data_IF_497818366659
#
_entry.id   IF_497818366659
#
_cell.length_a   1.000
_cell.length_b   1.000
_cell.length_c   1.000
_cell.angle_alpha   90.00
_cell.angle_beta   90.00
_cell.angle_gamma   90.00
#
_symmetry.space_group_name_H-M   'P 1'
#
loop_
_entity.id
_entity.type
_entity.pdbx_description
1 polymer ?
#
# COMPACT_ATOMS: atom_id res chain seq x y z
N UNK A 1 -20.92 -45.67 65.47
CA UNK A 1 -20.72 -47.03 65.56
C UNK A 1 -20.90 -47.91 64.47
N UNK A 2 -20.10 -48.84 64.17
CA UNK A 2 -20.08 -49.50 63.54
C UNK A 2 -20.30 -49.85 61.79
N UNK A 3 -19.57 -49.71 60.73
CA UNK A 3 -19.09 -51.29 59.81
C UNK A 3 -20.18 -51.19 58.84
N UNK A 4 -19.25 -51.19 57.73
CA UNK A 4 -18.75 -52.11 57.25
C UNK A 4 -19.23 -53.33 56.23
N UNK A 5 -19.20 -53.43 54.89
CA UNK A 5 -18.53 -54.06 53.83
C UNK A 5 -19.19 -55.04 52.88
N UNK A 6 -19.13 -54.77 51.79
CA UNK A 6 -18.86 -55.74 50.40
C UNK A 6 -20.16 -56.63 50.34
N UNK A 7 -20.52 -56.80 49.12
CA UNK A 7 -19.97 -57.93 48.09
C UNK A 7 -20.43 -57.75 46.77
N UNK A 8 -19.82 -58.11 45.62
CA UNK A 8 -20.01 -58.18 44.67
C UNK A 8 -20.53 -59.43 43.73
N UNK A 9 -21.52 -59.42 42.52
CA UNK A 9 -21.63 -60.94 42.43
C UNK A 9 -22.81 -60.76 40.80
N UNK A 10 -21.66 -60.70 39.80
CA UNK A 10 -22.04 -60.76 38.49
C UNK A 10 -23.47 -61.54 37.77
N UNK A 11 -23.68 -60.92 36.49
CA UNK A 11 -24.06 -61.51 35.11
C UNK A 11 -25.31 -61.93 35.14
N UNK A 12 -26.17 -61.39 34.13
CA UNK A 12 -26.53 -62.91 32.66
C UNK A 12 -27.06 -61.34 31.69
N UNK A 13 -26.90 -61.49 30.53
CA UNK A 13 -27.38 -61.32 29.09
C UNK A 13 -28.23 -62.69 28.50
N UNK A 14 -29.20 -62.68 27.81
CA UNK A 14 -29.57 -61.88 26.81
C UNK A 14 -30.58 -61.02 26.32
N UNK A 15 -30.98 -60.14 25.41
CA UNK A 15 -30.78 -60.12 24.32
C UNK A 15 -32.04 -60.09 23.34
N UNK A 16 -32.80 -59.03 22.88
CA UNK A 16 -33.99 -59.15 22.36
C UNK A 16 -34.05 -57.60 21.38
N UNK A 17 -34.00 -57.47 19.79
CA UNK A 17 -34.89 -56.34 19.01
C UNK A 17 -33.86 -55.78 18.63
N UNK A 18 -33.31 -55.60 17.63
CA UNK A 18 -32.37 -54.78 17.08
C UNK A 18 -33.23 -54.61 15.33
N UNK A 19 -34.38 -54.07 16.04
CA UNK A 19 -35.24 -54.02 14.42
C UNK A 19 -36.39 -52.73 14.34
N UNK A 20 -35.83 -51.18 15.14
CA UNK A 20 -37.14 -50.13 15.18
C UNK A 20 -35.90 -48.82 15.04
N UNK A 21 -34.98 -49.16 14.67
CA UNK A 21 -33.73 -47.51 14.71
C UNK A 21 -33.85 -47.43 13.33
N UNK A 22 -34.15 -48.20 12.31
CA UNK A 22 -33.92 -48.50 10.64
C UNK A 22 -34.93 -47.36 9.84
N UNK A 23 -35.81 -46.32 10.45
CA UNK A 23 -36.80 -46.01 9.46
C UNK A 23 -37.03 -44.49 10.22
N UNK A 24 -35.95 -44.34 11.08
CA UNK A 24 -35.60 -42.84 11.69
C UNK A 24 -34.18 -42.03 11.05
N UNK A 25 -33.43 -42.82 10.73
CA UNK A 25 -31.87 -42.40 10.26
C UNK A 25 -32.05 -41.93 8.50
N UNK A 26 -33.09 -41.94 8.11
CA UNK A 26 -33.37 -41.86 6.52
C UNK A 26 -33.65 -40.54 6.12
N UNK A 27 -33.60 -39.29 7.40
CA UNK A 27 -34.70 -38.24 7.19
C UNK A 27 -33.31 -36.94 7.41
N UNK A 28 -32.31 -37.47 7.89
CA UNK A 28 -31.02 -36.94 8.21
C UNK A 28 -29.57 -36.41 7.35
N UNK A 29 -29.74 -37.31 5.86
CA UNK A 29 -28.56 -37.01 5.35
C UNK A 29 -29.30 -36.11 4.11
N UNK A 30 -29.85 -35.26 4.27
CA UNK A 30 -30.23 -34.03 3.58
C UNK A 30 -29.05 -32.90 4.02
N UNK A 31 -28.42 -33.26 4.11
CA UNK A 31 -27.11 -32.01 4.12
C UNK A 31 -27.28 -30.81 3.45
N UNK A 32 -27.56 -29.77 3.78
CA UNK A 32 -27.87 -28.60 3.47
C UNK A 32 -26.60 -28.45 2.36
N UNK A 33 -26.44 -29.27 0.92
CA UNK A 33 -25.23 -28.53 0.04
C UNK A 33 -25.55 -26.98 0.06
N UNK A 34 -24.58 -26.17 0.86
CA UNK A 34 -24.04 -24.63 0.99
C UNK A 34 -22.92 -25.34 -0.01
N UNK A 35 -23.47 -25.32 -1.48
CA UNK A 35 -22.95 -25.13 -2.60
C UNK A 35 -21.62 -23.64 -2.20
N UNK A 36 -20.98 -23.92 -2.04
CA UNK A 36 -19.93 -22.97 -1.72
C UNK A 36 -20.12 -22.47 -3.12
N UNK A 37 -20.90 -20.73 -3.63
CA UNK A 37 -20.65 -20.69 -4.56
C UNK A 37 -18.77 -20.90 -5.06
N UNK A 38 -18.79 -21.34 -5.78
CA UNK A 38 -17.42 -21.35 -6.60
C UNK A 38 -17.54 -19.50 -6.99
N UNK A 39 -16.31 -18.90 -6.88
CA UNK A 39 -16.36 -17.94 -6.69
C UNK A 39 -16.45 -17.56 -8.42
N UNK A 40 -17.40 -17.19 -8.76
CA UNK A 40 -18.18 -17.10 -10.15
C UNK A 40 -16.83 -16.81 -11.37
N UNK A 41 -16.43 -17.55 -12.33
CA UNK A 41 -15.56 -17.62 -12.94
C UNK A 41 -15.76 -16.17 -14.23
N UNK A 42 -14.75 -15.44 -13.31
CA UNK A 42 -15.08 -13.79 -13.58
C UNK A 42 -15.05 -13.51 -14.78
N UNK A 43 -16.48 -13.26 -14.99
CA UNK A 43 -16.73 -13.00 -16.54
C UNK A 43 -16.41 -11.65 -17.17
N UNK A 44 -15.16 -12.26 -18.02
CA UNK A 44 -14.83 -11.00 -18.27
C UNK A 44 -14.82 -10.29 -19.84
N UNK A 45 -15.91 -10.99 -20.28
CA UNK A 45 -16.12 -10.63 -21.35
C UNK A 45 -17.11 -9.37 -21.43
N UNK A 46 -17.87 -8.70 -20.77
CA UNK A 46 -18.05 -7.47 -20.81
C UNK A 46 -17.08 -6.84 -20.41
N UNK A 47 -15.90 -7.11 -20.25
CA UNK A 47 -14.64 -6.41 -19.73
C UNK A 47 -13.69 -5.95 -21.28
N UNK A 48 -13.81 -7.26 -21.83
CA UNK A 48 -12.74 -7.35 -23.12
C UNK A 48 -13.49 -6.45 -23.48
N UNK A 49 -14.86 -6.80 -23.68
CA UNK A 49 -15.29 -5.68 -25.01
C UNK A 49 -15.30 -4.11 -24.91
N UNK A 50 -15.62 -3.32 -23.41
CA UNK A 50 -15.21 -2.24 -22.90
C UNK A 50 -13.60 -1.71 -23.11
N UNK A 51 -12.60 -2.60 -23.37
CA UNK A 51 -11.45 -2.27 -23.38
C UNK A 51 -10.85 -2.01 -24.71
N UNK A 52 -11.73 -3.17 -25.80
CA UNK A 52 -11.17 -2.97 -26.96
C UNK A 52 -11.77 -1.43 -27.60
N UNK A 53 -13.02 -1.75 -26.79
CA UNK A 53 -14.21 -0.47 -27.66
C UNK A 53 -13.22 1.13 -27.04
N UNK A 54 -13.18 1.37 -25.63
CA UNK A 54 -12.03 2.70 -25.13
C UNK A 54 -11.01 2.71 -25.16
N UNK A 55 -9.62 1.35 -24.78
CA UNK A 55 -8.84 1.71 -24.28
C UNK A 55 -8.20 1.13 -25.72
N UNK A 56 -8.18 0.09 -26.25
CA UNK A 56 -7.15 -0.50 -27.11
C UNK A 56 -7.07 0.41 -28.67
N UNK A 57 -7.44 1.64 -28.67
CA UNK A 57 -7.12 2.27 -29.64
C UNK A 57 -5.69 2.86 -29.64
N UNK A 58 -5.57 3.42 -27.79
CA UNK A 58 -4.16 3.88 -27.50
C UNK A 58 -3.20 2.72 -26.63
N UNK A 59 -4.03 2.19 -26.25
CA UNK A 59 -2.90 0.52 -25.10
C UNK A 59 -2.65 -0.44 -26.28
N UNK A 60 -3.40 -0.65 -27.26
CA UNK A 60 -3.05 -1.91 -28.22
C UNK A 60 -4.11 -2.93 -27.83
N UNK A 61 -4.56 -3.85 -28.74
CA UNK A 61 -5.46 -5.43 -28.22
C UNK A 61 -4.67 -5.90 -27.41
N UNK A 62 -3.66 -6.31 -27.11
CA UNK A 62 -2.71 -6.62 -26.24
C UNK A 62 -2.47 -6.22 -24.84
N UNK A 63 -2.58 -4.64 -24.71
CA UNK A 63 -1.99 -3.34 -23.65
C UNK A 63 -0.66 -3.59 -23.83
N UNK A 64 0.04 -3.68 -24.98
CA UNK A 64 1.64 -3.16 -24.86
C UNK A 64 1.58 -1.56 -25.11
N UNK A 65 0.80 -1.01 -24.94
CA UNK A 65 1.07 0.49 -25.01
C UNK A 65 1.36 0.92 -26.95
N UNK A 66 1.11 -0.03 -27.81
CA UNK A 66 0.92 0.25 -28.98
C UNK A 66 0.10 0.10 -29.72
N UNK A 67 -1.17 0.67 -29.28
CA UNK A 67 -2.39 0.71 -30.36
C UNK A 67 -2.07 1.78 -31.56
N UNK A 68 -3.00 1.81 -32.22
CA UNK A 68 -3.14 2.63 -33.76
C UNK A 68 -2.54 4.43 -33.29
N UNK A 69 -3.37 4.52 -32.34
CA UNK A 69 -2.57 5.95 -31.79
C UNK A 69 -1.76 6.23 -30.93
N UNK A 70 -1.05 5.47 -30.93
CA UNK A 70 0.24 5.22 -29.48
C UNK A 70 1.43 5.95 -29.91
N UNK A 71 1.03 6.21 -31.64
CA UNK A 71 2.46 6.44 -32.37
C UNK A 71 2.28 8.38 -32.36
N UNK A 72 1.08 8.76 -31.50
CA UNK A 72 1.01 10.33 -31.83
C UNK A 72 1.27 10.71 -30.13
N UNK A 73 1.13 9.80 -28.85
CA UNK A 73 1.78 10.54 -27.94
C UNK A 73 2.92 10.86 -27.53
N UNK A 74 3.67 12.01 -26.64
CA UNK A 74 4.93 12.56 -26.77
C UNK A 74 5.11 11.23 -25.83
N UNK A 75 4.55 10.76 -24.19
CA UNK A 75 4.27 9.51 -23.40
C UNK A 75 4.02 8.54 -24.12
N UNK A 76 4.63 7.69 -24.78
CA UNK A 76 4.41 6.50 -24.96
C UNK A 76 2.86 6.05 -23.53
N UNK A 77 1.76 5.51 -24.31
CA UNK A 77 0.91 4.92 -23.11
C UNK A 77 1.39 3.63 -22.62
N UNK A 78 1.24 3.38 -21.57
CA UNK A 78 1.71 2.65 -20.36
C UNK A 78 1.58 0.58 -21.05
N UNK A 79 2.73 -0.08 -21.13
CA UNK A 79 2.64 -1.44 -21.07
C UNK A 79 1.69 -2.20 -20.56
N UNK A 80 0.62 -2.21 -20.35
CA UNK A 80 -0.46 -2.79 -19.30
C UNK A 80 -0.12 -4.04 -19.62
N UNK A 81 0.47 -4.73 -20.31
CA UNK A 81 0.34 -6.19 -20.37
C UNK A 81 2.06 -6.70 -19.57
N UNK A 82 2.63 -5.39 -19.02
CA UNK A 82 4.01 -5.63 -18.36
C UNK A 82 3.53 -6.17 -16.88
N UNK A 83 3.44 -7.52 -16.50
CA UNK A 83 3.16 -7.91 -14.70
C UNK A 83 3.79 -7.56 -14.00
N UNK A 84 5.38 -6.54 -14.32
CA UNK A 84 6.02 -6.27 -13.37
C UNK A 84 5.47 -5.28 -12.89
N UNK A 85 4.67 -4.07 -14.00
CA UNK A 85 3.86 -3.11 -13.75
C UNK A 85 2.75 -3.47 -12.59
N UNK A 86 2.21 -4.21 -13.17
CA UNK A 86 0.69 -4.40 -13.00
C UNK A 86 0.73 -5.32 -11.69
N UNK A 87 1.45 -6.30 -11.48
CA UNK A 87 1.25 -6.79 -10.03
C UNK A 87 1.87 -5.63 -9.13
N UNK A 88 2.42 -4.39 -9.20
CA UNK A 88 2.85 -3.43 -7.76
C UNK A 88 1.42 -2.34 -8.06
N UNK A 89 0.61 -2.29 -8.79
CA UNK A 89 -0.21 -1.23 -8.87
C UNK A 89 -1.41 -1.75 -7.84
N UNK A 90 -2.07 -1.21 -7.55
CA UNK A 90 -3.50 -1.53 -6.56
C UNK A 90 -4.74 -0.91 -7.82
N UNK A 91 -5.63 -1.84 -7.54
CA UNK A 91 -6.90 -1.68 -8.40
C UNK A 91 -7.35 -0.55 -8.18
N UNK A 92 -7.61 0.27 -6.85
CA UNK A 92 -7.86 1.45 -6.60
C UNK A 92 -7.40 2.51 -7.12
N UNK A 93 -5.90 2.46 -7.52
CA UNK A 93 -5.14 3.44 -8.22
C UNK A 93 -5.61 3.43 -9.55
N UNK A 94 -5.83 1.66 -10.17
CA UNK A 94 -6.24 2.27 -11.85
C UNK A 94 -7.49 2.82 -12.14
N UNK A 95 -8.55 2.23 -10.97
CA UNK A 95 -9.98 2.82 -10.92
C UNK A 95 -9.88 4.55 -10.97
N UNK A 96 -8.71 4.51 -9.95
CA UNK A 96 -8.82 6.30 -9.87
C UNK A 96 -8.31 6.96 -11.40
N UNK A 97 -7.26 6.69 -11.93
CA UNK A 97 -6.60 6.72 -13.45
C UNK A 97 -7.78 6.53 -14.67
N UNK A 98 -8.82 5.26 -14.57
CA UNK A 98 -9.71 5.35 -15.50
C UNK A 98 -10.71 5.99 -15.30
N UNK A 99 -10.80 6.45 -14.05
CA UNK A 99 -12.11 6.88 -13.81
C UNK A 99 -12.01 8.55 -14.26
N UNK A 100 -11.17 9.50 -13.69
CA UNK A 100 -10.74 10.72 -13.81
C UNK A 100 -9.28 10.77 -14.42
N UNK A 101 -8.62 10.01 -15.07
CA UNK A 101 -7.39 10.27 -16.10
C UNK A 101 -5.87 10.07 -15.77
N UNK A 102 -5.06 10.21 -16.56
CA UNK A 102 -3.95 10.08 -15.96
C UNK A 102 -3.27 10.87 -14.83
N UNK A 103 -3.59 12.19 -15.37
CA UNK A 103 -3.45 13.40 -14.65
C UNK A 103 -3.29 13.30 -13.00
N UNK A 104 -4.59 13.15 -12.38
CA UNK A 104 -4.86 12.99 -11.15
C UNK A 104 -4.18 11.92 -10.16
N UNK A 105 -3.36 10.76 -10.87
CA UNK A 105 -2.24 10.15 -10.39
C UNK A 105 -0.97 10.18 -10.72
N UNK A 106 -0.76 11.70 -11.54
CA UNK A 106 0.68 12.05 -11.89
C UNK A 106 0.89 11.31 -12.68
N UNK A 107 -0.29 11.02 -13.88
CA UNK A 107 0.71 10.61 -15.18
C UNK A 107 0.42 11.24 -16.36
N UNK A 108 0.70 11.13 -17.22
CA UNK A 108 -0.02 12.01 -18.76
C UNK A 108 -0.84 12.20 -18.71
N UNK A 109 -1.32 13.09 -19.24
CA UNK A 109 -2.65 13.87 -19.36
C UNK A 109 -3.33 13.55 -20.83
N UNK A 110 -2.17 12.66 -21.77
CA UNK A 110 -2.75 11.69 -22.75
C UNK A 110 -3.82 10.79 -22.63
N UNK A 111 -3.96 10.17 -20.89
CA UNK A 111 -4.99 9.00 -20.67
C UNK A 111 -6.41 9.79 -20.04
N UNK A 112 -7.17 9.91 -20.71
CA UNK A 112 -8.54 10.58 -20.80
C UNK A 112 -9.28 10.02 -19.34
N UNK A 113 -9.98 11.03 -18.70
CA UNK A 113 -11.28 10.65 -17.78
C UNK A 113 -12.42 9.35 -18.60
N UNK A 114 -12.46 8.64 -17.85
CA UNK A 114 -13.54 7.55 -18.70
C UNK A 114 -14.98 7.89 -17.86
N UNK A 115 -14.77 8.57 -16.56
CA UNK A 115 -16.02 8.46 -15.36
C UNK A 115 -17.39 8.58 -15.68
N UNK A 116 -17.47 9.45 -17.12
CA UNK A 116 -18.53 10.16 -17.33
C UNK A 116 -19.34 8.81 -18.55
N UNK A 117 -18.62 7.89 -19.28
CA UNK A 117 -18.81 6.91 -20.04
C UNK A 117 -19.23 5.65 -19.23
N UNK A 118 -18.49 5.29 -18.14
CA UNK A 118 -17.63 3.84 -17.77
C UNK A 118 -18.48 4.12 -16.14
N UNK A 119 -19.32 3.80 -15.94
CA UNK A 119 -19.65 2.88 -14.08
C UNK A 119 -18.79 2.15 -14.00
N UNK A 120 -18.85 2.76 -12.18
CA UNK A 120 -17.79 1.75 -11.58
C UNK A 120 -17.55 0.36 -11.44
N UNK A 121 -18.87 -0.55 -12.24
CA UNK A 121 -19.19 -1.74 -12.39
C UNK A 121 -18.15 -2.25 -13.58
N UNK A 122 -18.42 -1.43 -14.67
CA UNK A 122 -17.64 -1.30 -16.10
C UNK A 122 -16.31 -0.74 -15.83
N UNK A 123 -15.32 -0.29 -14.64
CA UNK A 123 -14.23 0.23 -14.84
C UNK A 123 -13.73 -1.08 -14.26
N UNK A 124 -14.16 -1.79 -12.69
CA UNK A 124 -13.65 -3.08 -12.84
C UNK A 124 -14.16 -3.96 -13.51
N UNK A 125 -14.62 -4.17 -14.72
CA UNK A 125 -14.11 -4.91 -15.55
C UNK A 125 -13.58 -5.20 -16.49
N UNK A 126 -12.88 -3.93 -16.66
CA UNK A 126 -12.24 -3.55 -17.78
C UNK A 126 -10.64 -3.53 -17.21
N UNK A 127 -10.34 -3.32 -15.65
CA UNK A 127 -9.48 -3.75 -14.65
C UNK A 127 -9.39 -5.05 -14.82
N UNK A 128 -10.13 -6.24 -14.61
CA UNK A 128 -10.18 -7.32 -14.86
C UNK A 128 -9.58 -7.90 -16.19
N UNK A 129 -10.33 -7.33 -17.22
CA UNK A 129 -9.73 -7.59 -18.23
C UNK A 129 -7.81 -7.23 -18.72
N UNK A 130 -7.69 -6.49 -18.38
CA UNK A 130 -6.31 -5.62 -17.92
C UNK A 130 -5.16 -6.42 -17.06
N UNK A 131 -6.13 -7.07 -15.96
CA UNK A 131 -5.16 -7.51 -15.44
C UNK A 131 -4.81 -9.10 -15.79
N UNK A 132 -5.52 -9.87 -16.78
CA UNK A 132 -5.45 -10.61 -17.70
C UNK A 132 -4.45 -10.63 -18.33
N UNK A 133 -4.38 -9.67 -19.45
CA UNK A 133 -3.21 -9.16 -20.19
C UNK A 133 -1.73 -9.02 -19.89
N UNK A 134 -2.11 -9.49 -18.38
CA UNK A 134 -0.53 -9.23 -17.71
C UNK A 134 0.62 -10.41 -17.55
N UNK A 135 1.79 -10.38 -17.98
CA UNK A 135 2.68 -10.83 -17.99
C UNK A 135 3.97 -10.49 -17.31
N UNK A 136 4.68 -11.24 -15.74
CA UNK A 136 3.90 -12.54 -15.94
C UNK A 136 2.47 -12.55 -15.30
N UNK A 137 1.67 -13.46 -14.88
CA UNK A 137 0.29 -13.51 -14.84
C UNK A 137 0.08 -12.24 -13.19
N UNK A 138 -1.09 -12.33 -13.62
CA UNK A 138 -1.81 -10.75 -12.36
C UNK A 138 -1.77 -11.68 -11.23
N UNK A 139 -0.86 -11.70 -9.79
CA UNK A 139 -1.30 -12.50 -8.71
C UNK A 139 -2.33 -11.11 -7.69
N UNK A 140 -3.37 -11.63 -7.18
CA UNK A 140 -4.06 -10.65 -6.72
C UNK A 140 -3.28 -10.92 -5.03
N UNK A 141 -2.95 -11.47 -4.61
CA UNK A 141 -1.96 -11.44 -3.24
C UNK A 141 -0.80 -11.18 -3.11
N UNK A 142 -0.33 -10.11 -4.82
CA UNK A 142 1.08 -9.65 -4.55
C UNK A 142 0.45 -7.84 -4.67
N UNK A 143 -0.76 -7.77 -4.69
CA UNK A 143 -1.53 -6.39 -4.59
C UNK A 143 -1.26 -6.18 -2.92
N UNK A 144 -0.89 -5.02 -3.29
CA UNK A 144 -0.54 -4.26 -1.74
C UNK A 144 -1.40 -2.97 -1.54
N UNK A 145 -1.90 -2.57 -0.81
CA UNK A 145 -3.19 -1.85 -0.23
C UNK A 145 -2.59 -0.69 -0.68
N UNK A 146 -3.14 0.27 -0.74
CA UNK A 146 -3.09 1.52 -1.09
C UNK A 146 -2.63 2.15 0.47
N UNK A 147 -1.95 2.90 0.78
CA UNK A 147 -1.88 3.89 2.36
C UNK A 147 -2.20 5.29 1.95
N UNK A 148 -3.48 5.77 2.48
CA UNK A 148 -4.65 7.32 2.39
C UNK A 148 -3.78 7.30 3.90
N UNK A 149 -3.56 8.50 3.95
CA UNK A 149 -3.17 9.13 5.09
C UNK A 149 -3.93 10.57 5.19
N UNK A 150 -5.48 9.65 6.27
CA UNK A 150 -5.98 11.02 6.35
C UNK A 150 -5.18 12.46 6.70
N UNK A 151 -5.66 13.33 6.21
CA UNK A 151 -5.56 15.02 6.48
C UNK A 151 -3.71 15.31 6.06
N UNK A 152 -3.51 14.19 5.03
CA UNK A 152 -2.14 14.69 4.09
C UNK A 152 -1.99 15.95 3.80
N UNK A 153 -1.10 16.71 3.87
CA UNK A 153 -0.88 18.20 3.59
C UNK A 153 -1.00 18.68 2.09
N UNK A 154 -1.81 19.10 1.43
CA UNK A 154 -1.52 19.53 -0.16
C UNK A 154 0.11 19.78 -0.11
N UNK A 155 0.76 18.97 -1.21
CA UNK A 155 1.57 19.49 -1.78
C UNK A 155 2.01 20.21 -3.16
N UNK A 156 3.01 20.90 -3.17
CA UNK A 156 3.02 22.20 -4.14
C UNK A 156 3.05 21.19 -5.94
N UNK A 157 3.81 20.01 -5.45
CA UNK A 157 3.41 19.17 -7.04
C UNK A 157 3.23 17.48 -6.27
N UNK A 158 2.29 17.24 -7.19
CA UNK A 158 1.65 15.83 -6.60
C UNK A 158 2.79 14.66 -7.14
N UNK A 159 3.27 14.53 -5.82
CA UNK A 159 4.61 13.60 -6.32
C UNK A 159 3.95 12.14 -5.27
N UNK A 160 4.07 11.07 -5.81
CA UNK A 160 4.11 9.86 -5.89
C UNK A 160 5.29 8.74 -5.47
N UNK A 161 5.14 8.07 -4.20
CA UNK A 161 5.85 7.46 -4.07
C UNK A 161 5.52 6.12 -4.06
N UNK A 162 4.33 5.73 -4.49
CA UNK A 162 3.96 4.55 -5.05
C UNK A 162 4.27 4.25 -6.47
N UNK A 163 4.35 5.30 -7.51
CA UNK A 163 5.06 4.92 -8.61
C UNK A 163 6.89 5.14 -8.16
N UNK A 164 7.29 5.74 -7.59
CA UNK A 164 8.77 5.96 -7.36
C UNK A 164 9.46 4.64 -6.91
N UNK A 165 9.09 4.17 -5.67
CA UNK A 165 9.80 3.62 -4.31
C UNK A 165 8.70 2.48 -4.65
N UNK A 166 7.65 2.01 -4.71
CA UNK A 166 7.01 1.22 -5.30
C UNK A 166 6.95 0.26 -6.10
N UNK A 167 6.47 0.65 -7.99
CA UNK A 167 6.67 0.37 -8.40
C UNK A 167 7.79 0.35 -9.11
N UNK A 168 8.05 1.22 -9.58
CA UNK A 168 9.89 1.22 -10.56
C UNK A 168 11.21 0.59 -9.10
N UNK A 169 10.85 0.80 -7.83
CA UNK A 169 11.70 -0.02 -6.94
C UNK A 169 13.05 1.17 -6.74
N UNK A 170 12.65 2.08 -6.79
CA UNK A 170 13.70 3.51 -6.84
C UNK A 170 14.32 2.94 -5.11
N UNK A 171 15.78 3.13 -4.79
CA UNK A 171 16.15 3.32 -3.69
C UNK A 171 15.89 3.96 -2.65
N UNK A 172 15.51 4.66 -1.54
CA UNK A 172 15.07 5.77 -0.63
C UNK A 172 15.88 6.54 -0.97
N UNK A 173 17.36 5.89 -0.47
CA UNK A 173 18.29 6.92 -1.32
C UNK A 173 19.05 7.15 -2.29
N UNK A 174 18.55 7.10 -2.92
CA UNK A 174 18.63 7.47 -4.27
C UNK A 174 18.13 8.94 -3.89
N UNK A 175 16.68 9.48 -3.70
CA UNK A 175 16.53 10.80 -3.78
C UNK A 175 16.93 11.53 -2.11
N UNK A 176 16.73 10.60 -1.37
CA UNK A 176 17.31 11.17 -0.05
C UNK A 176 18.42 11.00 0.23
N UNK A 177 19.64 11.08 -0.70
CA UNK A 177 20.64 10.62 -0.42
C UNK A 177 21.78 11.46 0.78
N UNK A 178 21.16 12.38 1.30
CA UNK A 178 21.75 12.90 2.79
C UNK A 178 21.40 12.13 4.02
N UNK A 179 20.16 10.87 4.12
CA UNK A 179 20.07 10.13 5.05
C UNK A 179 21.03 9.09 5.85
N UNK A 180 22.11 8.89 5.17
CA UNK A 180 23.09 8.17 5.42
C UNK A 180 24.33 8.88 5.92
N UNK A 181 24.48 10.24 5.50
CA UNK A 181 25.78 10.92 5.78
C UNK A 181 25.24 12.53 6.81
N UNK A 182 24.28 12.78 6.16
CA UNK A 182 23.80 13.64 7.33
C UNK A 182 22.81 13.72 8.32
N UNK A 183 22.55 14.62 9.57
CA UNK A 183 21.69 14.53 10.84
C UNK A 183 19.97 14.62 9.72
N UNK A 184 19.98 15.62 8.41
CA UNK A 184 18.75 15.49 7.64
C UNK A 184 18.53 14.67 6.35
N UNK A 185 17.70 13.73 6.41
CA UNK A 185 17.32 12.92 5.05
C UNK A 185 17.77 14.01 3.46
N UNK A 186 17.42 15.05 3.80
CA UNK A 186 17.23 15.91 2.61
C UNK A 186 16.30 15.89 2.01
N UNK A 187 15.78 16.88 0.88
CA UNK A 187 14.92 16.93 -0.34
C UNK A 187 15.62 16.55 -1.33
N UNK A 188 15.04 15.97 -2.62
CA UNK A 188 15.81 16.23 -3.91
C UNK A 188 16.05 17.13 -3.92
N UNK A 189 16.97 17.60 -5.09
CA UNK A 189 16.91 18.98 -5.83
C UNK A 189 16.07 19.19 -6.84
N UNK A 190 15.83 19.72 -8.13
CA UNK A 190 14.64 20.11 -9.05
C UNK A 190 15.63 19.71 -10.33
N UNK A 191 16.85 19.71 -10.21
CA UNK A 191 17.63 18.85 -11.37
C UNK A 191 17.81 17.18 -11.00
N UNK A 192 17.60 16.48 -9.91
CA UNK A 192 17.75 15.32 -9.66
C UNK A 192 16.33 14.65 -10.34
N UNK A 193 15.24 15.34 -10.04
CA UNK A 193 13.98 15.38 -10.80
C UNK A 193 14.09 14.91 -12.28
N UNK A 194 14.77 16.46 -12.81
CA UNK A 194 14.54 16.50 -14.35
C UNK A 194 15.76 15.57 -14.53
N UNK A 195 16.81 15.02 -13.92
CA UNK A 195 17.86 14.09 -14.35
C UNK A 195 16.97 12.60 -15.47
N UNK A 196 16.11 12.54 -14.96
CA UNK A 196 15.08 11.12 -15.14
C UNK A 196 14.21 11.79 -16.36
N UNK A 197 12.85 13.02 -15.76
CA UNK A 197 11.85 13.44 -16.39
C UNK A 197 11.86 14.17 -17.81
N UNK A 198 13.30 14.64 -18.30
CA UNK A 198 13.90 14.86 -19.34
C UNK A 198 13.88 13.81 -20.53
N UNK A 199 13.85 12.42 -19.68
CA UNK A 199 14.71 11.24 -20.54
C UNK A 199 12.86 10.30 -20.92
N UNK A 200 12.49 10.07 -19.65
CA UNK A 200 11.29 9.63 -20.08
C UNK A 200 9.82 9.41 -21.00
N UNK A 201 9.79 10.82 -21.63
CA UNK A 201 8.84 11.27 -22.26
C UNK A 201 7.19 12.14 -21.52
N UNK A 202 7.97 11.88 -20.32
CA UNK A 202 6.32 12.62 -19.30
C UNK A 202 6.09 14.02 -19.57
N UNK A 203 6.57 14.67 -20.12
CA UNK A 203 6.77 16.05 -20.01
C UNK A 203 5.33 16.45 -20.40
N UNK A 204 4.65 16.34 -21.10
CA UNK A 204 2.85 16.86 -21.27
C UNK A 204 2.33 16.86 -19.67
N UNK A 205 2.91 16.38 -18.94
CA UNK A 205 2.68 15.96 -17.63
C UNK A 205 2.23 17.19 -16.66
N UNK A 206 1.15 17.86 -16.58
CA UNK A 206 1.13 19.03 -15.79
C UNK A 206 1.71 18.97 -14.06
N UNK A 207 2.12 18.13 -13.82
CA UNK A 207 3.17 17.98 -12.61
C UNK A 207 4.16 17.85 -12.64
N UNK A 208 5.05 17.59 -13.70
CA UNK A 208 6.37 17.58 -14.74
C UNK A 208 6.77 18.90 -15.00
N UNK A 209 5.39 19.61 -15.51
CA UNK A 209 5.78 21.03 -16.08
C UNK A 209 5.75 21.61 -15.17
N UNK A 210 5.28 21.77 -13.69
CA UNK A 210 5.45 22.61 -12.39
C UNK A 210 7.16 22.28 -11.99
N UNK A 211 7.46 21.31 -12.22
CA UNK A 211 9.00 21.26 -11.93
C UNK A 211 10.10 21.69 -13.15
N UNK A 212 9.46 21.88 -13.85
CA UNK A 212 10.60 22.58 -15.00
C UNK A 212 9.98 23.85 -14.73
N UNK A 213 9.14 24.48 -14.18
CA UNK A 213 8.78 25.78 -14.60
C UNK A 213 9.60 26.18 -12.86
N UNK A 214 9.67 25.31 -11.83
CA UNK A 214 11.04 25.41 -10.81
C UNK A 214 11.98 25.71 -11.35
N UNK A 215 12.93 25.07 -12.45
CA UNK A 215 14.33 24.78 -12.99
C UNK A 215 14.28 26.11 -13.66
N UNK A 216 13.52 26.22 -14.33
CA UNK A 216 13.71 27.75 -15.52
C UNK A 216 13.74 28.89 -14.11
N UNK A 217 13.04 29.14 -13.39
CA UNK A 217 13.38 30.08 -12.61
C UNK A 217 14.79 29.60 -11.37
N UNK A 218 15.23 28.72 -11.19
CA UNK A 218 16.17 28.23 -10.20
C UNK A 218 15.67 28.40 -9.24
N UNK A 219 14.48 27.79 -8.65
CA UNK A 219 14.03 27.92 -7.37
C UNK A 219 13.81 26.77 -6.69
N UNK A 220 14.34 26.58 -5.48
CA UNK A 220 13.45 25.03 -5.25
C UNK A 220 11.94 25.15 -4.85
N UNK A 221 11.56 23.77 -5.11
CA UNK A 221 10.64 23.39 -4.65
C UNK A 221 10.13 23.82 -3.52
N UNK A 222 9.27 24.12 -3.11
CA UNK A 222 8.81 24.85 -1.35
C UNK A 222 8.04 23.36 -0.87
N UNK A 223 8.37 22.46 -0.82
CA UNK A 223 7.77 21.61 0.11
C UNK A 223 7.20 21.36 1.10
N UNK A 224 5.67 20.93 1.61
CA UNK A 224 5.36 20.99 2.84
C UNK A 224 5.92 19.92 3.65
N UNK A 225 6.95 20.20 4.76
CA UNK A 225 7.28 19.06 5.36
C UNK A 225 5.99 18.68 6.63
N UNK A 226 5.98 17.14 6.40
CA UNK A 226 5.35 16.20 6.97
C UNK A 226 5.63 16.07 8.48
N UNK A 227 6.33 14.89 8.12
CA UNK A 227 7.28 14.76 10.16
C UNK A 227 7.98 16.04 10.21
N UNK A 228 7.53 16.00 11.35
CA UNK A 228 8.45 17.32 12.35
C UNK A 228 8.55 17.03 13.97
N UNK A 229 9.88 16.80 14.34
CA UNK A 229 10.28 17.26 15.77
C UNK A 229 10.17 18.29 16.03
N UNK A 230 10.16 18.61 17.35
CA UNK A 230 10.17 19.74 18.57
C UNK A 230 11.35 20.23 17.89
N UNK A 231 12.13 21.59 17.78
CA UNK A 231 13.05 22.41 16.94
C UNK A 231 14.47 22.33 18.55
N UNK A 232 13.99 21.70 20.09
CA UNK A 232 14.57 21.05 20.82
C UNK A 232 14.80 19.94 20.89
N UNK A 233 14.53 19.25 19.85
CA UNK A 233 15.24 17.59 20.04
C UNK A 233 15.97 17.44 18.50
N UNK A 234 17.19 16.77 18.90
CA UNK A 234 18.19 16.34 17.73
C UNK A 234 18.12 14.93 17.42
N UNK A 235 17.83 14.88 16.77
CA UNK A 235 17.95 13.97 15.34
C UNK A 235 18.18 13.83 14.52
N UNK A 236 19.27 12.90 14.22
CA UNK A 236 19.97 12.53 13.06
C UNK A 236 20.23 11.43 12.15
N UNK A 237 19.99 11.46 11.10
CA UNK A 237 19.21 9.99 10.07
C UNK A 237 20.46 9.08 9.91
N UNK A 238 22.34 9.90 9.64
CA UNK A 238 23.24 9.18 9.48
C UNK A 238 23.27 7.95 10.59
N UNK A 239 22.92 8.10 11.83
CA UNK A 239 23.51 7.48 12.83
C UNK A 239 22.61 5.70 12.91
N UNK A 240 21.33 6.41 12.77
CA UNK A 240 20.03 5.44 12.49
C UNK A 240 19.80 4.64 11.09
N UNK A 241 20.53 5.06 10.14
CA UNK A 241 20.76 4.03 8.96
C UNK A 241 22.03 3.47 8.77
N UNK A 242 22.97 3.74 9.25
CA UNK A 242 24.30 3.21 9.69
C UNK A 242 23.94 2.03 10.43
N UNK A 243 23.29 1.90 11.44
CA UNK A 243 22.78 0.87 12.43
C UNK A 243 22.09 0.06 11.30
N UNK A 244 21.12 0.45 10.43
CA UNK A 244 20.88 -0.60 9.60
C UNK A 244 19.20 -0.94 9.71
N UNK A 245 18.87 0.25 10.36
CA UNK A 245 17.29 0.31 10.41
C UNK A 245 16.38 0.95 8.91
N UNK A 246 15.68 -0.12 8.86
CA UNK A 246 14.87 0.22 7.41
C UNK A 246 13.73 1.75 7.78
N UNK A 247 13.69 1.97 6.78
CA UNK A 247 13.03 3.86 6.72
C UNK A 247 11.70 3.44 7.50
N UNK A 248 11.19 2.48 6.70
CA UNK A 248 9.82 2.11 6.99
C UNK A 248 9.47 1.97 9.07
N UNK A 249 10.18 1.69 9.30
CA UNK A 249 10.24 1.62 10.88
C UNK A 249 9.88 2.94 11.16
N UNK A 250 10.33 4.58 10.69
CA UNK A 250 9.55 5.27 11.65
C UNK A 250 8.78 6.18 10.08
N UNK A 251 8.42 5.88 9.26
CA UNK A 251 8.18 6.43 8.22
C UNK A 251 6.66 5.48 7.81
N UNK A 252 6.44 4.30 8.22
CA UNK A 252 5.67 3.79 7.70
C UNK A 252 5.89 3.01 6.21
N UNK A 253 5.15 2.48 5.16
CA UNK A 253 5.08 1.63 4.21
C UNK A 253 5.04 3.05 3.40
N UNK A 254 6.30 4.21 3.13
CA UNK A 254 5.69 5.04 1.93
C UNK A 254 5.84 4.56 0.95
N UNK A 255 6.70 3.22 0.65
CA UNK A 255 6.53 2.95 -0.97
C UNK A 255 4.85 2.61 -1.44
N UNK A 256 4.30 2.53 -0.81
CA UNK A 256 2.77 2.26 -0.93
C UNK A 256 1.49 3.65 -0.83
N UNK A 257 2.34 4.77 -0.57
CA UNK A 257 1.87 5.93 -0.18
C UNK A 257 1.41 6.85 -1.77
N UNK A 258 0.59 6.89 -2.00
CA UNK A 258 0.50 8.00 -3.21
C UNK A 258 0.75 9.14 -2.67
N UNK A 259 0.00 9.66 -1.74
CA UNK A 259 0.61 10.80 -0.96
C UNK A 259 1.11 10.41 0.48
N UNK A 260 2.02 10.99 0.90
CA UNK A 260 2.60 10.93 2.00
C UNK A 260 2.00 12.07 2.93
N UNK A 261 1.50 11.33 4.50
CA UNK A 261 1.38 11.84 5.61
C UNK A 261 1.48 11.09 6.16
N UNK A 262 1.41 11.26 7.77
CA UNK A 262 1.78 10.80 8.84
C UNK A 262 0.97 11.05 10.22
N UNK A 263 0.32 10.21 11.20
CA UNK A 263 0.11 10.90 12.59
C UNK A 263 0.94 10.62 13.28
N UNK A 264 1.67 11.54 13.68
CA UNK A 264 2.70 12.10 14.80
C UNK A 264 2.54 12.95 15.59
N UNK A 265 3.11 12.39 17.08
CA UNK A 265 2.93 13.44 17.93
C UNK A 265 1.39 13.46 18.95
N UNK A 266 0.91 13.49 19.96
CA UNK A 266 -0.19 13.30 20.76
C UNK A 266 -1.56 13.88 20.15
N UNK A 267 -2.15 13.33 20.45
CA UNK A 267 -3.82 13.66 20.10
C UNK A 267 -4.46 13.23 21.35
N UNK A 268 -5.83 14.27 21.24
CA UNK A 268 -6.96 14.31 22.50
C UNK A 268 -7.06 12.81 22.96
N UNK A 269 -7.51 11.74 21.73
CA UNK A 269 -7.87 10.41 21.94
C UNK A 269 -6.98 9.45 23.35
N UNK A 270 -5.69 9.96 22.60
CA UNK A 270 -4.66 9.33 23.65
C UNK A 270 -4.90 10.09 25.54
N UNK A 271 -4.75 11.40 25.41
CA UNK A 271 -5.09 11.86 26.19
C UNK A 271 -5.90 11.33 26.88
N UNK A 272 -7.33 11.39 26.58
CA UNK A 272 -8.47 10.52 26.92
C UNK A 272 -8.40 9.05 27.44
N UNK A 273 -7.90 8.11 26.59
CA UNK A 273 -7.06 6.95 27.17
C UNK A 273 -6.85 7.31 28.41
N UNK A 274 -5.17 7.46 28.22
CA UNK A 274 -4.73 7.81 29.44
C UNK A 274 -5.85 8.28 30.75
N UNK A 275 -6.13 9.12 30.73
CA UNK A 275 -7.27 9.43 31.43
C UNK A 275 -8.16 8.41 32.51
N UNK A 276 -8.55 7.92 31.44
CA UNK A 276 -9.70 6.43 31.83
C UNK A 276 -8.24 5.48 31.93
N UNK A 277 -7.43 5.43 32.08
CA UNK A 277 -6.53 4.76 33.01
C UNK A 277 -6.06 3.53 31.63
N UNK A 278 -6.24 3.72 30.13
CA UNK A 278 -6.11 2.96 29.06
C UNK A 278 -4.57 3.58 29.30
N UNK A 279 -3.42 3.26 28.72
CA UNK A 279 -1.80 3.27 28.21
C UNK A 279 -1.44 3.28 26.79
N UNK A 280 -2.41 3.49 25.66
CA UNK A 280 -1.55 2.96 24.29
C UNK A 280 -0.58 3.64 24.09
N UNK A 281 0.09 1.99 23.07
CA UNK A 281 1.12 2.32 22.58
C UNK A 281 1.92 3.56 22.17
N UNK A 282 3.15 4.30 22.29
CA UNK A 282 3.08 6.03 21.74
C UNK A 282 3.58 5.75 20.60
N UNK A 283 2.67 6.78 19.71
CA UNK A 283 2.75 6.85 18.72
C UNK A 283 4.06 7.02 18.05
N UNK A 284 4.37 6.50 16.78
CA UNK A 284 6.12 7.02 16.18
C UNK A 284 5.63 8.53 15.98
N UNK A 285 7.54 8.54 15.97
CA UNK A 285 7.89 10.13 16.83
C UNK A 285 7.77 11.07 18.19
N UNK A 286 7.36 10.34 18.85
CA UNK A 286 7.62 10.56 20.15
C UNK A 286 8.22 10.38 21.23
N UNK A 287 8.50 10.86 21.64
CA UNK A 287 9.82 10.35 23.31
C UNK A 287 9.27 9.63 23.18
N UNK A 288 8.19 8.90 23.78
CA UNK A 288 8.23 7.44 24.83
C UNK A 288 8.46 6.27 23.35
N UNK A 289 8.26 6.59 22.08
CA UNK A 289 8.59 5.68 20.73
C UNK A 289 10.00 5.46 20.68
N UNK A 290 10.82 6.76 20.90
CA UNK A 290 11.70 6.74 20.66
C UNK A 290 12.86 5.94 21.77
N UNK A 291 12.42 6.29 22.81
CA UNK A 291 12.96 5.67 24.19
C UNK A 291 12.25 4.09 23.95
N UNK A 292 11.21 3.74 23.83
CA UNK A 292 10.83 2.30 23.64
C UNK A 292 11.37 1.49 22.55
N UNK A 293 11.85 2.09 21.34
CA UNK A 293 12.56 1.47 20.38
C UNK A 293 14.10 1.46 20.88
N UNK A 294 15.05 2.94 21.16
CA UNK A 294 16.28 2.50 21.88
C UNK A 294 16.35 1.31 22.80
N UNK A 295 15.24 0.82 24.19
CA UNK A 295 15.43 0.25 24.88
C UNK A 295 15.39 -1.00 24.16
N UNK A 296 14.24 -1.23 23.27
CA UNK A 296 14.09 -2.72 22.12
C UNK A 296 16.07 -3.16 21.65
N UNK A 297 16.30 -2.10 20.99
CA UNK A 297 17.54 -2.43 19.87
C UNK A 297 18.59 -3.08 21.24
N UNK A 298 18.68 -1.75 21.99
CA UNK A 298 19.84 -2.33 23.14
C UNK A 298 19.67 -3.48 23.95
N UNK A 299 18.25 -4.18 23.81
CA UNK A 299 18.19 -5.27 24.36
C UNK A 299 18.39 -6.94 23.36
N UNK A 300 17.93 -6.60 22.44
CA UNK A 300 17.70 -7.77 20.97
C UNK A 300 19.03 -7.54 19.81
N UNK A 301 19.74 -6.51 19.90
CA UNK A 301 20.79 -6.59 19.64
C UNK A 301 22.10 -5.71 19.83
N UNK A 302 22.42 -5.77 21.32
CA UNK A 302 23.40 -5.18 21.99
C UNK A 302 23.96 -3.46 21.49
N UNK A 303 22.65 -3.19 21.11
CA UNK A 303 23.27 -2.12 20.57
C UNK A 303 23.45 -1.30 21.49
N UNK A 304 23.99 0.42 20.76
CA UNK A 304 24.37 1.32 22.13
C UNK A 304 23.74 2.65 21.69
N UNK A 305 22.39 2.37 21.61
CA UNK A 305 21.30 3.53 21.50
C UNK A 305 21.15 4.43 23.03
N UNK A 306 21.47 5.83 22.63
CA UNK A 306 21.73 6.75 23.56
C UNK A 306 20.08 6.73 24.19
N UNK A 307 20.09 7.05 25.88
CA UNK A 307 18.76 7.02 26.77
C UNK A 307 18.45 8.36 27.55
N UNK A 308 19.98 8.75 27.24
CA UNK A 308 20.11 10.35 28.07
C UNK A 308 19.34 11.08 27.65
N UNK A 309 18.41 11.93 28.55
CA UNK A 309 17.98 13.55 27.45
C UNK A 309 18.98 14.08 26.61
N UNK A 310 19.46 14.70 27.62
CA UNK A 310 20.80 15.51 26.59
C UNK A 310 21.24 15.51 25.34
N UNK A 311 21.38 13.97 24.90
CA UNK A 311 22.04 13.35 23.48
C UNK A 311 20.58 13.71 22.71
N UNK A 312 19.42 13.72 23.11
CA UNK A 312 18.51 14.12 22.36
C UNK A 312 17.88 15.17 22.55
N UNK A 313 18.25 16.47 23.66
CA UNK A 313 17.28 17.28 23.86
C UNK A 313 18.34 18.41 24.15
N UNK A 314 18.08 19.49 23.79
CA UNK A 314 18.99 20.32 24.48
C UNK A 314 17.87 21.52 25.17
#
# INVERSE_FOLDING_TARGET
MNTGSTRAGRALRPGFSVTVVLIAVLIWLGSPTWAGSAPAALDLQPGQALYATQCALCHGPSGQGDGPSAAGFATKPSNLADGRLMNGLPDDFLANVIRHGGSVEGLSPGMPAFGEYLSDAQIRQVILHVRSLASPPFRAAAVVPIVTAPRAPTQPIFFSHLIHAGKYRMDCQYCHADARRSEYAGLPSVERCLGCHKIIGALDNPEIAKIQEYAGRGQPIPWVRIFKLPEFTYFTHKAHVRFGLACQTCHGPIERMRMVGAETGPSLADDLKKLVGFKPPPRPLTMGWCVACHRQQNAAHSARAPLDCVTCHH
#
